data_IF_497255608331
#
_entry.id   IF_497255608331
#
_cell.length_a   1.000
_cell.length_b   1.000
_cell.length_c   1.000
_cell.angle_alpha   90.00
_cell.angle_beta   90.00
_cell.angle_gamma   90.00
#
_symmetry.space_group_name_H-M   'P 1'
#
loop_
_entity.id
_entity.type
_entity.pdbx_description
1 polymer ?
#
# COMPACT_ATOMS: atom_id res chain seq x y z
N UNK A 1 -27.54 10.09 17.36
CA UNK A 1 -27.84 8.69 17.81
C UNK A 1 -26.94 8.05 17.50
N UNK A 2 -26.09 7.26 18.60
CA UNK A 2 -25.50 6.27 18.47
C UNK A 2 -25.65 5.06 18.57
N UNK A 3 -25.90 4.61 17.46
CA UNK A 3 -25.97 3.27 17.45
C UNK A 3 -24.84 1.95 18.40
N UNK A 4 -25.60 1.85 19.19
CA UNK A 4 -24.87 0.97 20.71
C UNK A 4 -24.74 -0.43 19.04
N UNK A 5 -23.75 -0.42 18.12
CA UNK A 5 -23.24 -1.64 17.70
C UNK A 5 -22.75 -2.40 18.35
N UNK A 6 -23.62 -3.69 19.03
CA UNK A 6 -22.46 -4.62 20.01
C UNK A 6 -20.70 -4.74 18.86
N UNK A 7 -20.42 -4.67 20.56
CA UNK A 7 -18.91 -5.16 20.11
C UNK A 7 -18.77 -6.40 19.52
N UNK A 8 -18.01 -6.90 18.83
CA UNK A 8 -17.79 -8.11 17.81
C UNK A 8 -17.35 -9.38 18.70
N UNK A 9 -18.16 -10.39 18.97
CA UNK A 9 -17.53 -11.56 19.97
C UNK A 9 -15.98 -11.86 19.20
N UNK A 10 -15.00 -11.38 20.38
CA UNK A 10 -13.40 -12.03 19.89
C UNK A 10 -13.31 -13.60 20.22
N UNK A 11 -12.85 -14.22 19.07
CA UNK A 11 -13.03 -15.93 19.10
C UNK A 11 -12.19 -16.33 20.38
N UNK A 12 -12.10 -17.13 20.54
CA UNK A 12 -11.19 -17.70 21.77
C UNK A 12 -10.06 -18.30 21.28
N UNK A 13 -9.02 -17.60 20.82
CA UNK A 13 -7.66 -17.63 20.09
C UNK A 13 -6.54 -18.12 21.74
N UNK A 14 -6.00 -19.10 20.61
CA UNK A 14 -4.14 -19.16 21.38
C UNK A 14 -3.46 -17.67 21.18
N UNK A 15 -2.35 -17.90 21.52
CA UNK A 15 -1.57 -16.58 21.94
C UNK A 15 -0.92 -16.61 20.56
N UNK A 16 -0.11 -18.47 19.90
CA UNK A 16 0.28 -18.27 18.91
C UNK A 16 -0.76 -17.56 17.70
N UNK A 17 -2.22 -17.94 17.96
CA UNK A 17 -3.11 -17.61 16.66
C UNK A 17 -3.27 -15.89 16.65
N UNK A 18 -3.86 -15.54 17.97
CA UNK A 18 -3.43 -14.18 17.93
C UNK A 18 -2.21 -13.03 17.19
N UNK A 19 -0.84 -13.97 17.75
CA UNK A 19 0.28 -13.48 17.38
C UNK A 19 0.42 -13.51 15.80
N UNK A 20 0.28 -14.45 15.44
CA UNK A 20 -0.05 -14.87 13.88
C UNK A 20 -0.83 -13.67 12.99
N UNK A 21 -1.74 -13.49 13.67
CA UNK A 21 -3.08 -12.83 12.74
C UNK A 21 -2.85 -11.45 12.59
N UNK A 22 -2.14 -10.70 13.89
CA UNK A 22 -1.60 -9.53 14.36
C UNK A 22 -0.36 -9.71 12.84
N UNK A 23 0.81 -10.53 13.06
CA UNK A 23 1.55 -10.62 12.15
C UNK A 23 1.27 -10.62 10.43
N UNK A 24 0.77 -10.69 9.93
CA UNK A 24 -0.39 -10.56 9.03
C UNK A 24 -0.89 -9.57 8.36
N UNK A 25 -1.63 -9.11 9.49
CA UNK A 25 -2.26 -7.23 9.37
C UNK A 25 -1.12 -6.38 9.02
N UNK A 26 0.16 -7.00 10.11
CA UNK A 26 1.21 -5.70 9.73
C UNK A 26 1.57 -5.96 8.43
N UNK A 27 2.08 -7.07 8.15
CA UNK A 27 2.41 -7.21 6.64
C UNK A 27 1.97 -6.68 5.52
N UNK A 28 0.53 -6.44 5.65
CA UNK A 28 -0.91 -6.33 5.03
C UNK A 28 -0.20 -4.53 4.57
N UNK A 29 -0.34 -3.82 5.94
CA UNK A 29 -0.14 -3.15 6.25
C UNK A 29 1.39 -2.09 5.53
N UNK A 30 2.09 -3.00 5.28
CA UNK A 30 3.59 -2.74 4.94
C UNK A 30 3.20 -2.84 3.29
N UNK A 31 2.74 -3.51 2.99
CA UNK A 31 2.79 -3.99 1.61
C UNK A 31 1.58 -2.91 0.77
N UNK A 32 0.70 -2.26 1.75
CA UNK A 32 0.00 -1.34 0.90
C UNK A 32 0.87 -0.22 0.81
N UNK A 33 1.52 0.23 1.97
CA UNK A 33 2.63 1.29 1.42
C UNK A 33 3.15 1.57 0.72
N UNK A 34 4.06 0.28 0.86
CA UNK A 34 4.79 -0.60 -0.85
C UNK A 34 4.03 0.27 -1.61
N UNK A 35 2.98 -0.02 -1.94
CA UNK A 35 2.17 0.36 -3.09
C UNK A 35 2.14 1.82 -3.29
N UNK A 36 1.76 2.42 -2.17
CA UNK A 36 1.55 3.85 -1.73
C UNK A 36 2.48 4.77 -2.55
N UNK A 37 4.14 4.04 -2.13
CA UNK A 37 5.74 4.53 -2.54
C UNK A 37 5.52 4.29 -4.27
N UNK A 38 5.20 3.46 -4.18
CA UNK A 38 5.22 2.89 -6.05
C UNK A 38 4.29 4.13 -6.67
N UNK A 39 3.07 4.36 -6.69
CA UNK A 39 2.06 5.23 -6.84
C UNK A 39 2.97 6.86 -7.01
N UNK A 40 3.63 6.99 -5.77
CA UNK A 40 4.52 7.85 -5.53
C UNK A 40 5.59 7.97 -6.23
N UNK A 41 5.86 7.14 -6.53
CA UNK A 41 6.91 6.56 -7.55
C UNK A 41 6.55 6.90 -8.99
N UNK A 42 5.76 6.49 -9.18
CA UNK A 42 4.77 6.67 -10.48
C UNK A 42 4.56 8.18 -11.02
N UNK A 43 4.22 9.32 -9.86
CA UNK A 43 3.68 10.87 -9.64
C UNK A 43 5.08 11.33 -10.12
N UNK A 44 6.04 11.07 -9.64
CA UNK A 44 7.21 11.57 -9.38
C UNK A 44 7.69 11.57 -11.46
N UNK A 45 7.99 10.24 -11.67
CA UNK A 45 8.62 9.74 -13.15
C UNK A 45 7.64 10.80 -13.91
N UNK A 46 6.43 10.80 -13.49
CA UNK A 46 5.62 11.60 -14.71
C UNK A 46 6.14 13.14 -14.57
N UNK A 47 6.31 13.81 -13.96
CA UNK A 47 6.97 14.94 -13.35
C UNK A 47 8.62 15.16 -14.03
N UNK A 48 9.07 14.10 -13.85
CA UNK A 48 10.38 14.36 -13.90
C UNK A 48 10.47 13.88 -15.42
N UNK A 49 9.38 13.23 -16.73
CA UNK A 49 9.53 13.37 -18.12
C UNK A 49 8.55 14.61 -18.73
N UNK A 50 7.99 15.55 -17.94
CA UNK A 50 7.32 16.73 -17.91
C UNK A 50 8.67 17.77 -18.04
N UNK A 51 9.32 17.74 -17.26
CA UNK A 51 10.35 18.71 -17.14
C UNK A 51 11.52 18.59 -18.35
N UNK A 52 12.01 17.15 -18.35
CA UNK A 52 12.75 17.24 -19.67
C UNK A 52 12.27 17.55 -21.63
N UNK A 53 10.49 16.75 -21.48
CA UNK A 53 9.69 17.81 -22.65
C UNK A 53 10.13 19.11 -22.22
N UNK A 54 10.13 19.96 -21.34
CA UNK A 54 10.39 21.24 -21.53
C UNK A 54 11.69 21.69 -21.63
N UNK A 55 12.61 20.70 -21.23
CA UNK A 55 14.31 21.07 -21.71
C UNK A 55 14.24 21.20 -23.00
N UNK A 56 13.76 20.28 -23.61
CA UNK A 56 13.55 19.48 -24.94
C UNK A 56 13.45 20.85 -25.84
N UNK A 57 12.44 21.55 -25.58
CA UNK A 57 12.10 22.91 -26.17
C UNK A 57 13.14 23.90 -25.97
N UNK A 58 13.45 24.25 -24.62
CA UNK A 58 14.54 25.07 -24.40
C UNK A 58 15.49 25.31 -24.81
N UNK A 59 16.13 24.21 -24.53
CA UNK A 59 17.59 23.75 -25.50
C UNK A 59 17.72 23.64 -27.05
N UNK A 60 16.75 23.43 -27.62
CA UNK A 60 16.19 23.73 -29.44
C UNK A 60 16.11 25.57 -29.25
N UNK A 61 15.29 25.66 -28.59
CA UNK A 61 15.65 27.14 -28.42
C UNK A 61 17.01 28.31 -28.33
N UNK A 62 17.21 27.72 -27.75
CA UNK A 62 19.02 27.96 -27.43
C UNK A 62 19.86 27.59 -27.99
N UNK A 63 19.81 26.74 -29.63
CA UNK A 63 20.62 26.34 -30.53
C UNK A 63 21.31 24.91 -29.72
N UNK A 64 20.49 24.23 -28.99
CA UNK A 64 21.48 23.14 -28.93
C UNK A 64 20.96 21.76 -28.85
N UNK A 65 20.41 21.79 -30.67
CA UNK A 65 19.34 20.71 -31.47
C UNK A 65 19.85 19.54 -31.55
N UNK A 66 21.77 19.23 -31.19
CA UNK A 66 22.13 17.70 -30.86
C UNK A 66 21.24 16.97 -29.41
N UNK A 67 21.41 17.89 -28.35
CA UNK A 67 20.75 17.46 -26.60
C UNK A 67 19.57 17.66 -26.89
N UNK A 68 18.63 18.73 -27.94
CA UNK A 68 16.64 18.58 -28.11
C UNK A 68 16.71 17.10 -28.46
N UNK A 69 17.23 16.39 -29.49
CA UNK A 69 17.31 15.20 -30.30
C UNK A 69 17.47 14.04 -30.01
N UNK A 70 18.24 14.52 -28.60
CA UNK A 70 18.26 12.87 -27.99
C UNK A 70 17.25 12.69 -27.13
N UNK A 71 17.12 13.92 -26.15
CA UNK A 71 15.37 14.01 -25.08
C UNK A 71 14.58 13.39 -26.08
N UNK A 72 14.20 13.64 -27.38
CA UNK A 72 13.25 13.50 -28.11
C UNK A 72 13.11 12.33 -28.59
N UNK A 73 14.92 11.57 -28.87
CA UNK A 73 14.59 10.47 -29.85
C UNK A 73 14.55 9.14 -28.90
N UNK A 74 15.56 9.72 -27.53
CA UNK A 74 16.25 8.24 -26.74
C UNK A 74 15.31 8.48 -25.50
N UNK A 75 15.52 9.47 -24.58
CA UNK A 75 15.16 9.92 -23.50
C UNK A 75 13.66 9.75 -22.87
N UNK A 76 12.77 10.05 -24.00
CA UNK A 76 11.06 10.87 -23.72
C UNK A 76 10.99 9.27 -24.17
N UNK A 77 10.87 8.47 -25.25
CA UNK A 77 10.46 7.42 -25.57
C UNK A 77 10.51 5.94 -25.17
N UNK A 78 11.99 6.40 -24.02
CA UNK A 78 12.55 4.80 -23.39
C UNK A 78 11.12 4.73 -22.48
N UNK A 79 11.21 3.35 -22.01
CA UNK A 79 10.20 2.97 -20.98
C UNK A 79 11.13 3.44 -19.27
N UNK A 80 10.69 2.95 -18.46
CA UNK A 80 10.88 3.41 -16.92
C UNK A 80 11.65 2.48 -16.68
N UNK A 81 11.57 1.00 -16.71
CA UNK A 81 11.98 -0.04 -16.02
C UNK A 81 11.57 -0.88 -17.41
N UNK A 82 12.81 -1.71 -18.22
CA UNK A 82 12.77 -1.80 -19.58
C UNK A 82 12.14 -0.83 -20.73
N UNK A 83 10.80 -1.78 -21.32
CA UNK A 83 9.83 -0.53 -22.48
C UNK A 83 8.72 -0.50 -21.05
N UNK A 84 8.52 -1.03 -20.01
CA UNK A 84 7.53 -0.85 -19.11
C UNK A 84 7.54 0.93 -18.50
N UNK A 85 6.72 1.28 -18.82
CA UNK A 85 6.10 2.95 -17.77
C UNK A 85 5.48 2.24 -16.14
N UNK A 86 5.65 3.34 -15.38
CA UNK A 86 5.74 3.43 -13.95
C UNK A 86 4.47 2.64 -13.45
N UNK A 87 3.01 3.29 -14.30
CA UNK A 87 1.67 3.04 -13.80
C UNK A 87 1.63 1.66 -14.59
N UNK A 88 2.32 0.37 -15.13
CA UNK A 88 2.25 -0.29 -15.81
C UNK A 88 2.62 -1.34 -14.53
N UNK A 89 3.58 -0.98 -13.47
CA UNK A 89 4.13 -1.75 -12.69
C UNK A 89 3.72 -1.75 -11.16
N UNK A 90 2.44 -0.15 -11.31
CA UNK A 90 1.44 -0.05 -10.29
C UNK A 90 0.66 -0.88 -10.29
N UNK A 91 0.17 -1.38 -11.42
CA UNK A 91 -0.96 -2.43 -12.21
C UNK A 91 -0.74 -3.67 -11.48
N UNK A 92 0.72 -4.09 -12.22
CA UNK A 92 1.23 -5.43 -11.97
C UNK A 92 1.18 -5.63 -10.17
N UNK A 93 2.02 -4.30 -9.81
CA UNK A 93 2.01 -4.77 -7.97
C UNK A 93 0.15 -5.49 -7.50
N UNK A 94 -0.50 -4.51 -7.95
CA UNK A 94 -1.88 -4.60 -7.24
C UNK A 94 -2.38 -5.85 -7.48
N UNK A 95 -2.29 -5.97 -9.10
CA UNK A 95 -3.18 -7.14 -9.47
C UNK A 95 -2.35 -8.44 -8.82
N UNK A 96 -1.00 -8.48 -8.45
CA UNK A 96 -0.34 -9.91 -8.46
C UNK A 96 -0.43 -9.58 -6.80
N UNK A 97 1.15 -9.38 -6.18
CA UNK A 97 1.22 -9.39 -4.53
C UNK A 97 0.38 -8.67 -3.89
N UNK A 98 -0.24 -7.73 -3.88
CA UNK A 98 -1.06 -6.98 -3.04
C UNK A 98 -2.50 -7.67 -3.17
N UNK A 99 -2.74 -8.47 -4.09
CA UNK A 99 -4.01 -8.81 -4.52
C UNK A 99 -3.94 -10.57 -3.51
N UNK A 100 -2.95 -11.21 -3.99
CA UNK A 100 -2.80 -12.24 -3.42
C UNK A 100 -2.62 -12.29 -1.60
N UNK A 101 -2.13 -11.08 -0.99
CA UNK A 101 -1.78 -11.05 0.28
C UNK A 101 -2.87 -10.65 0.90
N UNK A 102 -4.21 -9.93 0.26
CA UNK A 102 -5.31 -9.42 0.94
C UNK A 102 -6.20 -10.51 0.99
N UNK A 103 -6.38 -11.48 -0.20
CA UNK A 103 -6.52 -12.58 -0.24
C UNK A 103 -6.69 -13.70 0.94
N UNK A 104 -4.87 -13.88 1.14
CA UNK A 104 -4.63 -14.83 2.36
C UNK A 104 -5.15 -14.16 3.39
N UNK A 105 -4.91 -12.98 3.81
CA UNK A 105 -5.44 -12.19 4.92
C UNK A 105 -6.66 -12.15 5.44
N UNK A 106 -7.80 -12.08 4.08
CA UNK A 106 -8.97 -12.02 3.82
C UNK A 106 -9.67 -14.21 4.61
N UNK A 107 -9.17 -15.09 4.07
CA UNK A 107 -9.11 -16.04 4.20
C UNK A 107 -8.65 -17.01 5.67
N UNK A 108 -7.39 -16.71 6.11
CA UNK A 108 -7.15 -16.68 7.44
C UNK A 108 -7.98 -16.09 8.47
N UNK A 109 -7.98 -14.71 8.54
CA UNK A 109 -9.21 -14.22 9.17
C UNK A 109 -10.82 -14.85 9.22
N UNK A 110 -11.36 -14.99 8.65
CA UNK A 110 -12.60 -15.78 8.41
C UNK A 110 -12.04 -17.08 9.02
N UNK A 111 -11.57 -18.32 8.90
CA UNK A 111 -11.21 -19.32 9.00
C UNK A 111 -10.83 -19.01 10.42
N UNK A 112 -10.04 -18.39 11.29
CA UNK A 112 -9.28 -19.02 12.28
C UNK A 112 -9.89 -17.37 13.72
N UNK A 113 -10.63 -17.00 12.79
CA UNK A 113 -11.15 -15.91 13.70
C UNK A 113 -12.07 -15.45 13.58
N UNK A 114 -13.34 -16.19 12.63
CA UNK A 114 -14.81 -15.98 12.64
C UNK A 114 -14.97 -15.00 11.86
N UNK A 115 -14.32 -14.21 11.12
CA UNK A 115 -13.88 -12.75 9.96
C UNK A 115 -13.90 -11.49 11.20
N UNK A 116 -13.48 -12.10 12.39
CA UNK A 116 -13.37 -10.71 13.09
C UNK A 116 -11.70 -9.99 12.98
N UNK A 117 -11.76 -8.40 12.84
CA UNK A 117 -10.53 -7.51 12.58
C UNK A 117 -9.91 -7.32 13.69
N UNK A 118 -8.53 -7.33 13.71
CA UNK A 118 -8.06 -6.44 15.02
C UNK A 118 -7.83 -7.17 16.47
N UNK A 119 -8.03 -8.53 16.28
CA UNK A 119 -7.81 -9.69 17.33
C UNK A 119 -6.97 -9.15 18.76
N UNK A 120 -5.72 -8.44 18.38
CA UNK A 120 -4.61 -8.64 19.55
C UNK A 120 -5.01 -7.24 19.76
N UNK A 121 -5.17 -6.22 19.26
CA UNK A 121 -5.75 -5.08 19.83
C UNK A 121 -7.07 -5.05 21.11
N UNK A 122 -7.90 -6.03 20.17
CA UNK A 122 -9.21 -6.29 20.46
C UNK A 122 -9.09 -7.14 22.21
N UNK A 123 -7.87 -8.19 22.14
CA UNK A 123 -7.57 -8.84 23.13
C UNK A 123 -6.93 -7.62 24.47
N UNK A 124 -6.11 -6.86 23.97
CA UNK A 124 -5.40 -5.49 24.88
C UNK A 124 -6.65 -4.65 25.49
N UNK A 125 -7.41 -4.47 24.73
CA UNK A 125 -8.94 -3.62 25.05
C UNK A 125 -9.15 -3.76 26.19
N UNK A 126 -9.41 -5.32 25.87
CA UNK A 126 -10.11 -6.22 27.11
C UNK A 126 -8.85 -6.18 28.36
N UNK A 127 -8.14 -6.42 28.11
CA UNK A 127 -7.37 -6.65 29.17
C UNK A 127 -6.93 -5.00 30.02
N UNK A 128 -7.13 -4.13 28.93
CA UNK A 128 -7.21 -2.76 29.79
C UNK A 128 -8.25 -2.56 30.85
N UNK A 129 -9.80 -2.65 29.87
CA UNK A 129 -11.25 -2.54 30.62
C UNK A 129 -10.95 -3.65 32.16
N UNK A 130 -10.44 -4.54 31.90
CA UNK A 130 -10.70 -5.82 33.54
C UNK A 130 -9.31 -4.72 34.19
N UNK A 131 -8.43 -4.16 34.09
CA UNK A 131 -7.36 -3.08 34.63
C UNK A 131 -8.43 -2.22 35.41
N UNK A 132 -9.01 -1.36 34.33
CA UNK A 132 -9.67 -0.37 35.09
C UNK A 132 -10.00 0.34 36.02
N UNK A 133 -10.25 0.86 36.78
CA UNK A 133 -10.57 1.22 38.18
C UNK A 133 -12.50 1.91 37.64
N UNK A 134 -12.52 2.77 36.94
CA UNK A 134 -13.75 3.26 36.11
C UNK A 134 -14.87 2.13 36.16
N UNK A 135 -16.09 2.79 36.40
CA UNK A 135 -17.38 2.18 36.52
C UNK A 135 -18.00 1.90 35.38
N UNK A 136 -17.42 2.51 34.12
CA UNK A 136 -17.75 2.65 32.63
C UNK A 136 -17.83 1.38 32.23
N UNK A 137 -16.15 0.54 32.69
CA UNK A 137 -16.26 -0.93 32.02
C UNK A 137 -16.35 -1.84 32.65
#
# INVERSE_FOLDING_TARGET
>A
MSVDEPTPSVPDLTADERAALHSIQLGIEHAHRAYADLLGCHHRTGHAMDRFSEAEERLRAAGHDEYADEIRDRLLPAGVVEDRWTYELVTAYRQNLLNELDAFETAIREDVAGGVDHVAERAQQRAWRERAESEKW
#
